data_IF_880734778506
#
_entry.id   IF_880734778506
#
_cell.length_a   1.000
_cell.length_b   1.000
_cell.length_c   1.000
_cell.angle_alpha   90.00
_cell.angle_beta   90.00
_cell.angle_gamma   90.00
#
_symmetry.space_group_name_H-M   'P 1'
#
loop_
_entity.id
_entity.type
_entity.pdbx_description
1 polymer ?
#
# COMPACT_ATOMS: atom_id res chain seq x y z
N UNK A 1 22.91 22.13 -32.33
CA UNK A 1 22.38 22.02 -33.53
C UNK A 1 21.02 22.90 -33.65
N UNK A 2 21.38 24.07 -34.31
CA UNK A 2 21.01 25.20 -34.21
C UNK A 2 19.55 25.23 -34.97
N UNK A 3 18.44 25.72 -34.24
CA UNK A 3 16.91 25.73 -35.09
C UNK A 3 17.09 27.24 -35.83
N UNK A 4 17.58 27.43 -36.51
CA UNK A 4 17.25 28.69 -37.29
C UNK A 4 16.57 28.21 -38.68
N UNK A 5 15.84 29.00 -38.92
CA UNK A 5 15.23 29.39 -40.04
C UNK A 5 14.95 31.11 -39.91
N UNK A 6 15.21 31.65 -41.16
CA UNK A 6 15.90 33.09 -41.19
C UNK A 6 14.54 33.88 -41.24
N UNK A 7 13.71 35.35 -40.65
CA UNK A 7 13.49 36.08 -40.64
C UNK A 7 13.27 37.25 -39.63
N UNK A 8 13.60 38.62 -39.49
CA UNK A 8 13.22 39.70 -38.69
C UNK A 8 12.37 40.18 -38.63
N UNK A 9 12.13 41.59 -37.35
CA UNK A 9 12.54 41.92 -36.61
C UNK A 9 11.73 42.17 -35.47
N UNK A 10 12.48 42.69 -34.76
CA UNK A 10 12.60 43.53 -33.59
C UNK A 10 11.26 44.37 -32.92
N UNK A 11 10.66 44.75 -32.23
CA UNK A 11 10.75 46.01 -31.49
C UNK A 11 10.64 45.48 -30.08
N UNK A 12 12.32 46.25 -29.41
CA UNK A 12 12.35 46.75 -28.51
C UNK A 12 11.07 47.99 -27.53
N UNK A 13 11.12 47.82 -26.36
CA UNK A 13 10.53 48.85 -25.27
C UNK A 13 10.36 48.83 -23.40
N UNK A 14 11.21 49.67 -22.83
CA UNK A 14 11.94 49.94 -21.91
C UNK A 14 10.73 49.29 -20.68
N UNK A 15 10.99 49.22 -19.91
CA UNK A 15 10.98 50.41 -18.08
C UNK A 15 11.05 49.84 -17.09
N UNK A 16 12.42 50.80 -16.34
CA UNK A 16 12.67 50.51 -14.93
C UNK A 16 11.85 49.69 -13.80
N UNK A 17 12.99 49.01 -12.98
CA UNK A 17 13.46 49.15 -11.44
C UNK A 17 12.72 49.89 -10.42
N UNK A 18 11.94 49.08 -9.75
CA UNK A 18 11.61 49.49 -8.34
C UNK A 18 11.84 48.41 -7.48
N UNK A 19 13.30 48.83 -7.10
CA UNK A 19 13.81 48.04 -5.54
C UNK A 19 12.94 48.76 -4.43
N UNK A 20 12.36 47.83 -3.91
CA UNK A 20 11.94 48.64 -2.57
C UNK A 20 12.27 47.42 -1.25
N UNK A 21 13.37 48.04 -0.61
CA UNK A 21 13.97 47.12 1.00
C UNK A 21 13.01 46.99 2.32
N UNK A 22 13.18 46.41 3.37
CA UNK A 22 13.25 46.67 4.34
C UNK A 22 12.07 46.75 5.35
N UNK A 23 11.69 46.42 6.96
CA UNK A 23 12.92 45.12 7.10
C UNK A 23 11.79 44.80 8.71
N UNK A 24 11.95 43.83 8.99
CA UNK A 24 12.15 43.00 10.36
C UNK A 24 11.77 43.91 11.60
N UNK A 25 10.18 42.91 12.07
CA UNK A 25 9.59 43.57 13.46
C UNK A 25 10.44 42.17 14.45
N UNK A 26 11.10 43.13 15.63
CA UNK A 26 11.75 42.80 16.82
C UNK A 26 10.91 42.60 18.09
N UNK A 27 10.57 41.12 18.29
CA UNK A 27 10.35 40.79 19.88
C UNK A 27 10.53 42.06 20.34
N UNK A 28 9.41 42.37 21.79
CA UNK A 28 9.23 42.65 22.95
C UNK A 28 9.20 41.88 23.66
N UNK A 29 9.70 41.51 24.94
CA UNK A 29 9.90 41.17 26.11
C UNK A 29 9.96 41.92 27.24
N UNK A 30 8.97 41.75 28.52
CA UNK A 30 8.95 41.90 29.50
C UNK A 30 7.82 42.56 30.00
N UNK A 31 7.08 42.20 31.00
CA UNK A 31 6.45 42.48 32.04
C UNK A 31 6.62 41.16 33.57
N UNK A 32 7.92 41.12 34.05
CA UNK A 32 8.20 40.73 35.43
C UNK A 32 7.15 41.27 36.86
N UNK A 33 6.04 40.98 37.54
CA UNK A 33 5.63 40.74 38.42
C UNK A 33 5.40 39.51 39.35
N UNK A 34 6.48 39.65 39.95
CA UNK A 34 6.79 38.39 41.28
C UNK A 34 5.91 38.99 42.21
N UNK A 35 5.23 38.13 42.82
CA UNK A 35 4.34 37.78 44.02
C UNK A 35 4.84 35.98 44.00
N UNK A 36 5.59 35.85 44.83
CA UNK A 36 5.98 34.76 45.87
C UNK A 36 4.41 34.90 46.63
N UNK A 37 4.10 33.93 46.83
CA UNK A 37 3.44 32.92 48.10
C UNK A 37 3.77 31.60 48.01
N UNK A 38 4.36 31.04 49.41
CA UNK A 38 5.00 29.53 49.79
C UNK A 38 4.11 28.63 49.21
N UNK A 39 4.30 28.00 48.29
CA UNK A 39 3.40 27.09 48.00
C UNK A 39 4.39 25.60 48.08
N UNK A 40 4.46 24.61 49.29
CA UNK A 40 4.65 23.54 49.67
C UNK A 40 5.06 22.35 48.20
N UNK A 41 6.24 21.77 48.20
CA UNK A 41 5.82 21.32 46.17
C UNK A 41 6.10 19.78 46.98
N UNK A 42 4.65 19.17 46.69
CA UNK A 42 4.46 17.62 47.07
C UNK A 42 5.38 17.25 45.98
N UNK A 43 6.06 16.33 46.71
CA UNK A 43 6.91 14.96 45.78
C UNK A 43 5.61 14.27 44.86
N UNK A 44 6.35 14.73 43.83
CA UNK A 44 5.95 14.43 42.61
C UNK A 44 6.33 12.88 42.64
N UNK A 45 5.59 12.06 43.11
CA UNK A 45 5.56 10.16 42.56
C UNK A 45 5.86 10.00 41.32
N UNK A 46 7.19 9.68 41.05
CA UNK A 46 6.87 8.78 39.60
C UNK A 46 5.76 7.91 39.62
N UNK A 47 4.78 8.31 38.73
CA UNK A 47 3.88 6.91 38.30
C UNK A 47 4.58 6.28 37.22
N UNK A 48 4.83 5.26 37.89
CA UNK A 48 5.60 4.05 36.76
C UNK A 48 4.14 3.95 36.14
N UNK A 49 4.12 4.15 35.32
CA UNK A 49 2.91 3.85 34.14
C UNK A 49 3.48 2.06 34.02
N UNK A 50 2.89 1.33 34.63
CA UNK A 50 3.44 -0.17 34.37
C UNK A 50 2.04 -0.26 33.00
N UNK A 51 2.81 -0.32 32.07
CA UNK A 51 2.44 -0.95 30.69
C UNK A 51 1.71 -1.95 30.68
N UNK A 52 0.40 -2.28 30.92
CA UNK A 52 -0.68 -3.32 31.01
C UNK A 52 -0.07 -4.25 29.93
N UNK A 53 0.20 -5.17 29.87
CA UNK A 53 0.77 -6.19 28.36
C UNK A 53 -0.19 -6.28 27.53
N UNK A 54 0.05 -5.97 26.53
CA UNK A 54 -1.20 -5.78 25.63
C UNK A 54 -1.60 -6.99 25.31
N UNK A 55 -2.76 -7.30 25.54
CA UNK A 55 -3.63 -8.67 25.22
C UNK A 55 -3.20 -9.04 24.17
N UNK A 56 -3.19 -9.94 23.33
CA UNK A 56 -2.99 -10.97 22.31
C UNK A 56 -3.98 -11.41 21.98
N UNK A 57 -4.90 -11.83 20.95
CA UNK A 57 -6.15 -12.03 21.15
C UNK A 57 -6.06 -13.80 21.19
N UNK A 58 -7.19 -14.11 21.99
CA UNK A 58 -7.44 -15.40 23.05
C UNK A 58 -7.81 -16.03 22.22
N UNK A 59 -9.49 -15.94 21.58
CA UNK A 59 -10.22 -16.02 20.62
C UNK A 59 -10.57 -15.36 19.50
N UNK A 60 -11.03 -16.47 18.40
CA UNK A 60 -11.44 -16.05 17.19
C UNK A 60 -13.26 -16.30 17.38
N UNK A 61 -13.91 -14.99 16.67
CA UNK A 61 -15.04 -15.65 16.64
C UNK A 61 -15.61 -15.38 14.87
N UNK A 62 -16.51 -16.58 14.73
CA UNK A 62 -16.87 -16.85 13.02
C UNK A 62 -18.33 -16.28 13.16
N UNK A 63 -18.73 -15.59 12.68
CA UNK A 63 -20.14 -15.01 12.46
C UNK A 63 -20.74 -15.51 11.00
N UNK A 64 -21.91 -16.43 10.81
CA UNK A 64 -22.70 -16.86 9.44
C UNK A 64 -23.19 -16.89 9.74
N UNK A 65 -24.74 -15.29 9.83
CA UNK A 65 -25.93 -15.04 9.29
C UNK A 65 -26.12 -14.74 10.79
N UNK A 66 -27.06 -15.40 11.64
CA UNK A 66 -27.49 -14.53 13.22
C UNK A 66 -26.78 -15.78 14.19
N UNK A 67 -25.65 -17.04 13.47
CA UNK A 67 -25.44 -18.01 14.10
C UNK A 67 -23.81 -17.15 14.75
N UNK A 68 -23.55 -17.12 15.51
CA UNK A 68 -21.75 -16.75 16.23
C UNK A 68 -21.08 -18.24 16.49
N UNK A 69 -19.95 -18.08 16.18
CA UNK A 69 -19.27 -19.58 16.82
C UNK A 69 -18.19 -19.08 17.63
N UNK A 70 -17.17 -19.45 18.77
CA UNK A 70 -15.49 -19.01 18.82
C UNK A 70 -15.28 -20.29 19.21
N UNK A 71 -13.96 -20.32 18.65
CA UNK A 71 -12.43 -20.93 19.07
C UNK A 71 -11.42 -20.48 19.61
N UNK A 72 -10.62 -21.37 20.53
CA UNK A 72 -9.53 -20.17 20.91
C UNK A 72 -8.10 -20.60 20.27
N UNK A 73 -7.50 -19.48 20.14
CA UNK A 73 -6.27 -19.39 19.17
C UNK A 73 -5.34 -20.06 19.84
N UNK A 74 -5.74 -20.81 21.41
CA UNK A 74 -4.56 -21.54 21.56
C UNK A 74 -5.04 -23.19 20.85
N UNK A 75 -6.12 -23.75 20.95
CA UNK A 75 -6.71 -24.97 20.14
C UNK A 75 -6.09 -24.92 18.92
N UNK A 76 -6.19 -23.46 18.40
CA UNK A 76 -5.84 -23.97 16.21
C UNK A 76 -4.03 -23.92 16.89
N UNK A 77 -3.24 -23.33 17.57
CA UNK A 77 -1.85 -23.79 18.11
C UNK A 77 -1.56 -25.12 18.18
N UNK A 78 -2.36 -25.51 19.32
CA UNK A 78 -2.04 -27.22 19.67
C UNK A 78 -2.50 -28.01 18.44
N UNK A 79 -3.71 -27.57 17.24
CA UNK A 79 -3.92 -28.22 16.13
C UNK A 79 -2.51 -28.27 14.90
N UNK A 80 -2.63 -26.93 15.10
CA UNK A 80 -1.33 -26.90 13.73
C UNK A 80 0.01 -27.26 13.50
N UNK A 81 0.27 -27.34 15.00
CA UNK A 81 1.60 -27.77 15.61
C UNK A 81 1.64 -29.52 15.99
N UNK A 82 0.63 -29.63 16.44
CA UNK A 82 0.52 -31.19 17.55
C UNK A 82 -0.19 -31.70 16.26
N UNK A 83 -1.30 -31.54 15.45
CA UNK A 83 -2.09 -32.35 14.81
C UNK A 83 -3.36 -32.62 15.75
N UNK A 84 -3.23 -32.49 17.22
CA UNK A 84 -3.92 -32.87 17.91
C UNK A 84 -5.01 -31.56 17.92
N UNK A 85 -6.88 -32.56 17.78
CA UNK A 85 -7.74 -31.46 17.70
C UNK A 85 -8.28 -31.47 19.37
N UNK A 86 -8.49 -30.62 19.86
CA UNK A 86 -8.97 -30.26 21.06
C UNK A 86 -10.65 -29.83 21.25
N UNK A 87 -11.65 -29.67 22.41
CA UNK A 87 -12.63 -29.85 22.24
C UNK A 87 -13.04 -28.54 21.62
N UNK A 88 -12.83 -27.60 21.99
CA UNK A 88 -12.97 -26.41 21.09
C UNK A 88 -12.90 -25.95 19.87
N UNK A 89 -12.01 -27.42 19.08
CA UNK A 89 -11.88 -27.48 18.00
C UNK A 89 -12.91 -28.35 16.98
N UNK A 90 -12.99 -29.77 18.01
CA UNK A 90 -13.83 -30.66 17.73
C UNK A 90 -14.92 -30.32 17.12
N UNK A 91 -15.87 -29.54 17.78
CA UNK A 91 -17.10 -29.22 17.93
C UNK A 91 -17.08 -28.90 15.94
N UNK A 92 -16.59 -28.21 15.03
CA UNK A 92 -16.55 -27.71 14.32
C UNK A 92 -15.73 -29.27 13.21
N UNK A 93 -15.12 -29.86 13.56
CA UNK A 93 -14.48 -30.64 12.65
C UNK A 93 -15.86 -31.88 11.49
N UNK A 94 -16.75 -31.68 12.08
CA UNK A 94 -18.06 -32.27 11.26
C UNK A 94 -18.56 -31.53 10.47
N UNK A 95 -18.17 -30.03 10.30
CA UNK A 95 -18.56 -29.44 9.09
C UNK A 95 -17.08 -29.24 7.96
N UNK A 96 -15.85 -30.01 8.30
CA UNK A 96 -15.06 -29.74 7.40
C UNK A 96 -14.76 -31.30 7.10
N UNK A 97 -14.41 -31.74 5.59
CA UNK A 97 -13.40 -32.82 5.62
C UNK A 97 -12.10 -33.05 6.04
N UNK A 98 -11.81 -34.28 6.28
CA UNK A 98 -10.20 -34.65 6.56
C UNK A 98 -9.28 -33.72 5.75
N UNK A 99 -9.51 -33.68 4.46
CA UNK A 99 -8.94 -32.90 3.32
C UNK A 99 -8.80 -31.51 3.80
N UNK A 100 -10.16 -30.86 4.21
CA UNK A 100 -9.96 -29.37 4.32
C UNK A 100 -9.33 -29.17 5.38
N UNK A 101 -9.45 -29.83 6.64
CA UNK A 101 -9.08 -29.90 8.17
C UNK A 101 -7.20 -29.83 7.89
N UNK A 102 -6.53 -30.80 6.85
CA UNK A 102 -5.04 -31.20 6.54
C UNK A 102 -4.76 -29.38 6.15
N UNK A 103 -5.71 -29.16 5.04
CA UNK A 103 -5.57 -27.96 4.32
C UNK A 103 -5.25 -26.71 5.35
N UNK A 104 -6.26 -26.41 6.23
CA UNK A 104 -6.47 -25.04 7.25
C UNK A 104 -4.77 -25.37 8.12
N UNK A 105 -4.74 -26.68 8.60
CA UNK A 105 -3.27 -26.63 9.49
C UNK A 105 -2.43 -26.36 8.67
N UNK A 106 -2.10 -26.73 6.92
CA UNK A 106 -1.26 -26.04 6.60
C UNK A 106 -1.25 -24.62 6.30
N UNK A 107 -2.50 -24.55 5.85
CA UNK A 107 -2.31 -22.68 5.98
C UNK A 107 -2.08 -22.12 6.84
N UNK A 108 -2.38 -22.39 8.20
CA UNK A 108 -1.61 -21.85 9.10
C UNK A 108 -0.11 -21.81 9.63
N UNK A 109 0.49 -22.70 9.15
CA UNK A 109 1.78 -23.11 9.04
C UNK A 109 2.61 -22.22 8.01
N UNK A 110 1.92 -21.85 7.08
CA UNK A 110 2.58 -21.53 5.52
C UNK A 110 3.01 -20.04 6.55
N UNK A 111 4.45 -20.06 6.01
CA UNK A 111 5.58 -18.86 6.00
C UNK A 111 5.72 -18.22 5.30
N UNK A 112 5.41 -16.90 4.90
CA UNK A 112 5.99 -15.90 4.42
C UNK A 112 7.74 -15.28 4.71
N UNK A 113 8.75 -15.36 3.76
CA UNK A 113 9.67 -14.83 3.55
C UNK A 113 9.91 -13.30 3.49
N UNK A 114 9.63 -12.74 4.46
CA UNK A 114 9.70 -11.32 4.49
C UNK A 114 10.26 -10.72 5.18
N UNK A 115 11.09 -9.62 5.32
CA UNK A 115 12.07 -8.71 6.39
C UNK A 115 10.45 -8.09 7.50
N UNK A 116 10.79 -8.03 8.18
CA UNK A 116 10.02 -7.47 8.96
C UNK A 116 9.55 -5.73 8.60
N UNK A 117 10.75 -5.40 7.71
CA UNK A 117 10.86 -3.68 7.71
C UNK A 117 10.21 -3.54 5.93
N UNK A 118 10.77 -4.86 5.38
CA UNK A 118 9.94 -4.54 4.01
C UNK A 118 8.55 -4.70 4.11
N UNK A 119 7.68 -5.64 4.89
CA UNK A 119 5.92 -5.81 5.56
C UNK A 119 5.93 -4.19 5.84
N UNK A 120 6.50 -3.88 6.83
CA UNK A 120 6.28 -2.44 7.63
C UNK A 120 5.93 -1.27 6.56
N UNK A 121 7.13 -1.14 5.69
CA UNK A 121 7.29 -0.42 4.65
C UNK A 121 6.21 -0.76 3.09
N UNK A 122 5.70 -1.66 2.62
CA UNK A 122 4.82 -2.43 2.41
C UNK A 122 3.60 -1.81 3.04
N UNK A 123 2.96 -1.91 3.91
CA UNK A 123 1.72 -1.81 4.65
C UNK A 123 1.54 -0.38 5.02
N UNK A 124 2.53 1.02 4.39
CA UNK A 124 2.50 2.08 4.66
C UNK A 124 2.22 2.62 3.44
N UNK A 125 2.46 1.82 1.83
CA UNK A 125 2.08 2.31 0.55
C UNK A 125 0.27 2.38 0.46
N UNK A 126 0.14 3.04 -0.29
CA UNK A 126 -1.39 3.65 -0.61
C UNK A 126 -2.10 1.63 -1.14
N UNK A 127 -1.24 0.38 -2.03
CA UNK A 127 -1.55 -0.28 -1.78
C UNK A 127 -1.90 -1.67 -0.49
N UNK A 128 -0.64 -1.38 0.10
CA UNK A 128 -0.91 -2.13 1.52
C UNK A 128 -1.71 -1.09 2.44
N UNK A 129 -2.46 -0.09 2.62
CA UNK A 129 -3.60 0.42 2.85
C UNK A 129 -4.91 0.20 2.79
N UNK A 130 -4.95 -0.19 1.03
CA UNK A 130 -6.47 -0.26 0.14
C UNK A 130 -6.22 -2.25 0.96
N UNK A 131 -5.42 -2.99 1.32
CA UNK A 131 -5.15 -4.55 1.56
C UNK A 131 -6.01 -4.09 2.46
N UNK A 132 -5.33 -3.50 3.56
CA UNK A 132 -5.73 -3.54 5.46
C UNK A 132 -6.71 -2.90 5.32
N UNK A 133 -7.73 -2.20 4.30
CA UNK A 133 -9.16 -1.55 4.74
C UNK A 133 -9.81 -2.57 4.32
N UNK A 134 -9.58 -3.76 3.16
CA UNK A 134 -10.77 -4.86 2.32
C UNK A 134 -10.14 -5.65 3.81
N UNK A 135 -9.16 -6.14 4.35
CA UNK A 135 -9.25 -6.94 5.09
C UNK A 135 -9.69 -6.30 6.57
N UNK A 136 -9.43 -5.66 6.90
CA UNK A 136 -10.50 -5.22 8.50
C UNK A 136 -11.76 -5.12 7.73
N UNK A 137 -11.82 -4.90 6.83
CA UNK A 137 -13.74 -4.97 6.92
C UNK A 137 -14.15 -6.57 7.25
N UNK A 138 -13.47 -7.31 7.12
CA UNK A 138 -13.80 -8.57 7.10
C UNK A 138 -13.30 -9.10 8.87
N UNK A 139 -11.99 -8.73 8.88
CA UNK A 139 -11.59 -9.40 10.08
C UNK A 139 -11.74 -8.22 11.07
N UNK A 140 -12.67 -8.11 12.25
CA UNK A 140 -13.04 -7.11 13.07
C UNK A 140 -12.29 -7.16 14.08
N UNK A 141 -12.62 -6.50 15.02
CA UNK A 141 -12.35 -6.48 16.95
C UNK A 141 -13.22 -7.50 17.42
N UNK A 142 -12.79 -7.50 18.09
CA UNK A 142 -14.72 -7.93 19.34
C UNK A 142 -15.42 -6.56 19.46
N UNK A 143 -15.29 -5.59 19.23
CA UNK A 143 -16.10 -4.64 19.61
C UNK A 143 -16.59 -4.38 17.72
N UNK A 144 -16.66 -4.90 17.09
CA UNK A 144 -17.07 -4.95 15.63
C UNK A 144 -16.20 -4.11 15.05
N UNK A 145 -15.12 -2.99 15.49
CA UNK A 145 -14.38 -2.43 14.60
C UNK A 145 -13.65 -2.73 13.78
N UNK A 146 -13.29 -1.93 12.74
CA UNK A 146 -12.58 -2.48 11.53
C UNK A 146 -11.22 -2.69 11.90
N UNK A 147 -10.47 -4.38 11.68
CA UNK A 147 -9.46 -4.61 12.01
C UNK A 147 -8.53 -3.60 11.36
N UNK A 148 -8.23 -2.84 10.78
CA UNK A 148 -7.16 -2.03 9.88
C UNK A 148 -6.37 -2.14 10.76
N UNK A 149 -6.17 -1.56 12.34
CA UNK A 149 -4.76 -1.01 12.87
C UNK A 149 -4.15 -2.20 13.49
N UNK A 150 -5.71 -3.35 14.10
CA UNK A 150 -4.81 -3.82 14.73
C UNK A 150 -4.17 -5.04 13.80
N UNK A 151 -4.71 -5.66 12.85
CA UNK A 151 -4.27 -5.99 11.66
C UNK A 151 -2.70 -5.47 11.29
N UNK A 152 -2.80 -4.51 10.66
CA UNK A 152 -1.42 -3.69 10.96
C UNK A 152 -0.44 -3.97 11.40
N UNK A 153 -0.78 -3.94 12.69
CA UNK A 153 -0.22 -4.14 14.23
C UNK A 153 0.70 -5.89 13.96
N UNK A 154 -0.43 -6.75 13.99
CA UNK A 154 -0.08 -7.74 13.90
C UNK A 154 0.35 -8.43 12.66
N UNK A 155 0.48 -8.16 11.96
CA UNK A 155 1.30 -8.54 10.76
C UNK A 155 3.01 -7.76 10.68
N UNK A 156 2.87 -6.56 11.49
CA UNK A 156 4.39 -5.97 11.55
C UNK A 156 5.04 -6.88 12.99
N UNK A 157 4.40 -7.10 13.59
CA UNK A 157 4.70 -7.99 14.82
C UNK A 157 4.67 -9.31 15.12
N UNK A 158 4.42 -9.99 14.12
CA UNK A 158 4.64 -11.27 13.73
C UNK A 158 5.76 -11.53 12.81
N UNK A 159 6.03 -10.52 11.58
CA UNK A 159 7.09 -10.57 10.95
C UNK A 159 8.79 -10.44 11.70
N UNK A 160 8.44 -9.84 13.07
CA UNK A 160 9.68 -9.57 13.32
C UNK A 160 9.90 -10.62 14.53
N UNK A 161 8.98 -11.46 14.35
CA UNK A 161 8.82 -12.53 15.90
C UNK A 161 9.29 -13.55 15.64
N UNK A 162 10.11 -14.46 16.22
CA UNK A 162 11.05 -16.04 15.89
C UNK A 162 9.96 -16.91 15.29
N UNK A 163 8.57 -16.90 15.41
CA UNK A 163 7.76 -17.77 14.96
C UNK A 163 7.12 -17.00 13.81
N UNK A 164 7.97 -16.68 12.69
CA UNK A 164 7.99 -15.67 11.89
C UNK A 164 6.33 -15.38 11.08
N UNK A 165 6.51 -14.71 9.94
CA UNK A 165 5.50 -14.50 9.24
C UNK A 165 4.15 -15.51 8.50
N UNK A 166 3.64 -16.04 9.68
CA UNK A 166 2.55 -16.95 9.21
C UNK A 166 0.98 -16.62 9.78
N UNK A 167 0.16 -17.01 9.09
CA UNK A 167 -1.23 -16.77 9.46
C UNK A 167 -1.07 -17.23 10.70
N UNK A 168 -0.70 -18.16 12.05
CA UNK A 168 -1.29 -18.43 13.27
C UNK A 168 -0.55 -17.34 13.91
N UNK A 169 0.51 -17.28 13.64
CA UNK A 169 1.94 -15.82 14.54
C UNK A 169 0.85 -14.67 14.30
N UNK A 170 0.65 -14.81 13.02
CA UNK A 170 -0.62 -13.14 13.08
C UNK A 170 -1.50 -13.01 13.74
N UNK A 171 -2.23 -14.09 14.56
CA UNK A 171 -3.54 -13.99 14.79
C UNK A 171 -2.90 -14.26 16.40
N UNK A 172 -1.83 -15.16 16.59
CA UNK A 172 -1.54 -14.75 17.89
C UNK A 172 -0.61 -13.21 18.35
N UNK A 173 -0.39 -12.59 17.60
CA UNK A 173 -0.15 -11.09 17.66
C UNK A 173 -0.92 -9.81 17.16
N UNK A 174 -2.32 -10.41 17.23
CA UNK A 174 -2.96 -9.68 17.10
C UNK A 174 -3.40 -8.93 18.41
N UNK A 175 -4.14 -7.62 18.45
CA UNK A 175 -3.54 -6.30 19.70
C UNK A 175 -4.88 -6.46 20.61
N UNK A 176 -5.72 -7.75 20.49
CA UNK A 176 -7.34 -7.29 20.93
C UNK A 176 -7.48 -8.17 21.54
N UNK A 177 -7.97 -8.25 22.40
CA UNK A 177 -8.55 -10.02 22.89
C UNK A 177 -9.07 -10.50 22.29
N UNK A 178 -9.93 -10.47 21.06
CA UNK A 178 -11.29 -11.29 20.23
C UNK A 178 -11.29 -10.71 18.95
N UNK A 179 -10.78 -11.76 17.73
CA UNK A 179 -11.24 -11.53 16.36
C UNK A 179 -12.14 -11.64 16.04
N UNK A 180 -13.00 -11.18 15.48
CA UNK A 180 -14.13 -11.35 14.79
C UNK A 180 -14.31 -11.52 13.30
N UNK A 181 -14.66 -12.71 12.41
CA UNK A 181 -14.42 -12.73 11.27
C UNK A 181 -16.45 -13.40 10.87
N UNK A 182 -16.62 -12.15 9.86
CA UNK A 182 -18.17 -12.36 9.36
C UNK A 182 -17.44 -13.38 8.00
N UNK A 183 -18.11 -14.45 8.01
CA UNK A 183 -17.86 -16.00 6.80
C UNK A 183 -18.44 -14.98 5.65
N UNK A 184 -19.67 -14.54 5.76
CA UNK A 184 -20.79 -13.93 4.96
C UNK A 184 -20.41 -13.09 4.18
N UNK A 185 -18.88 -11.94 4.36
CA UNK A 185 -18.65 -10.93 4.08
C UNK A 185 -17.37 -11.51 3.42
N UNK A 186 -16.55 -12.42 4.31
CA UNK A 186 -15.17 -12.74 3.39
C UNK A 186 -15.82 -13.76 2.20
N UNK A 187 -16.64 -14.38 1.98
CA UNK A 187 -17.01 -15.01 0.41
C UNK A 187 -17.26 -14.07 -0.27
N UNK A 188 -18.09 -13.12 -0.32
CA UNK A 188 -18.29 -11.96 -0.91
C UNK A 188 -16.86 -11.41 -1.47
N UNK A 189 -15.84 -11.09 -1.03
CA UNK A 189 -14.78 -10.30 -0.99
C UNK A 189 -13.98 -11.48 -1.66
N UNK A 190 -14.02 -12.86 -1.24
CA UNK A 190 -13.37 -13.87 -2.04
C UNK A 190 -13.96 -14.02 -3.81
N UNK A 191 -15.00 -14.21 -3.45
CA UNK A 191 -15.92 -13.79 -5.10
C UNK A 191 -15.43 -12.86 -5.92
N UNK A 192 -15.31 -11.75 -5.40
CA UNK A 192 -15.14 -10.22 -5.86
C UNK A 192 -13.93 -10.36 -6.60
N UNK A 193 -12.84 -10.54 -5.35
CA UNK A 193 -11.36 -11.24 -6.17
C UNK A 193 -10.92 -12.41 -6.71
N UNK A 194 -11.69 -13.35 -6.82
CA UNK A 194 -11.68 -14.26 -7.90
C UNK A 194 -12.14 -13.80 -9.25
N UNK A 195 -12.61 -12.94 -9.69
CA UNK A 195 -13.92 -12.25 -10.74
C UNK A 195 -12.56 -11.38 -11.42
N UNK A 196 -11.98 -10.46 -10.06
CA UNK A 196 -11.22 -9.44 -10.66
C UNK A 196 -9.68 -10.28 -11.69
N UNK A 197 -9.36 -11.40 -10.79
CA UNK A 197 -8.27 -11.98 -11.31
C UNK A 197 -8.58 -12.72 -12.68
N UNK A 198 -9.94 -13.25 -12.87
CA UNK A 198 -10.15 -13.72 -14.13
C UNK A 198 -10.11 -12.41 -15.09
N UNK A 199 -10.90 -11.18 -15.00
CA UNK A 199 -10.70 -10.45 -16.09
C UNK A 199 -9.44 -9.97 -16.27
N UNK A 200 -8.63 -10.37 -14.94
CA UNK A 200 -6.90 -8.99 -15.49
C UNK A 200 -6.68 -10.33 -16.51
N UNK A 201 -6.32 -11.36 -16.18
CA UNK A 201 -5.90 -12.89 -17.10
C UNK A 201 -6.32 -12.84 -18.04
N UNK A 202 -8.07 -12.50 -18.52
CA UNK A 202 -8.19 -12.58 -20.03
C UNK A 202 -7.75 -11.28 -20.91
N UNK A 203 -7.75 -10.18 -19.78
CA UNK A 203 -6.87 -8.84 -20.28
C UNK A 203 -5.48 -8.85 -20.64
N UNK A 204 -4.87 -9.63 -20.08
CA UNK A 204 -3.49 -9.72 -20.47
C UNK A 204 -2.79 -11.14 -21.96
N UNK A 205 -4.05 -12.06 -21.56
CA UNK A 205 -3.84 -13.36 -23.00
C UNK A 205 -4.27 -12.29 -24.25
N UNK A 206 -5.63 -11.30 -24.35
CA UNK A 206 -5.75 -10.59 -24.98
C UNK A 206 -4.66 -9.72 -25.54
N UNK A 207 -4.00 -8.92 -24.89
CA UNK A 207 -2.72 -8.09 -24.96
C UNK A 207 -1.75 -9.03 -25.83
N UNK A 208 -1.44 -10.62 -25.22
CA UNK A 208 -0.25 -11.00 -25.07
C UNK A 208 -0.52 -11.91 -26.92
N UNK A 209 -2.08 -12.24 -27.53
CA UNK A 209 -2.39 -12.29 -28.40
C UNK A 209 -2.50 -11.36 -29.64
N UNK A 210 -2.89 -10.26 -29.40
CA UNK A 210 -2.87 -9.22 -30.12
C UNK A 210 -1.31 -8.70 -30.70
N UNK A 211 -0.41 -8.75 -29.53
CA UNK A 211 0.68 -8.56 -29.76
C UNK A 211 1.75 -9.62 -30.91
N UNK A 212 1.63 -10.91 -30.90
CA UNK A 212 1.62 -11.76 -31.23
C UNK A 212 1.17 -11.69 -32.38
N UNK A 213 0.03 -11.71 -33.01
CA UNK A 213 -0.74 -11.07 -34.37
C UNK A 213 0.41 -9.92 -34.92
N UNK A 214 0.63 -8.88 -34.26
CA UNK A 214 1.38 -7.43 -34.62
C UNK A 214 2.68 -8.31 -34.90
N UNK A 215 3.24 -8.81 -34.46
CA UNK A 215 4.31 -9.52 -34.15
C UNK A 215 4.88 -10.25 -35.21
N UNK A 216 3.83 -11.38 -35.37
CA UNK A 216 3.91 -11.97 -37.05
C UNK A 216 3.68 -11.40 -38.08
N UNK A 217 2.96 -9.94 -38.54
CA UNK A 217 2.65 -9.39 -39.19
C UNK A 217 3.54 -8.53 -39.60
N UNK A 218 4.60 -8.32 -38.49
CA UNK A 218 5.71 -7.12 -38.63
C UNK A 218 6.93 -7.55 -39.98
N UNK A 219 7.59 -6.91 -41.02
CA UNK A 219 8.33 -7.08 -41.43
C UNK A 219 9.66 -7.48 -40.76
N UNK A 220 10.20 -8.61 -41.13
CA UNK A 220 11.44 -8.76 -40.23
C UNK A 220 12.54 -7.51 -40.87
N UNK A 221 12.61 -7.08 -39.61
CA UNK A 221 14.34 -6.07 -39.99
C UNK A 221 15.50 -6.87 -40.10
N UNK A 222 16.01 -7.15 -41.24
CA UNK A 222 17.74 -7.97 -41.74
C UNK A 222 18.84 -6.16 -41.04
N UNK A 223 18.97 -6.86 -39.32
CA UNK A 223 19.39 -6.60 -38.68
C UNK A 223 21.47 -6.52 -39.33
N UNK A 224 21.63 -7.06 -40.48
CA UNK A 224 22.98 -7.10 -41.14
C UNK A 224 23.06 -6.42 -42.24
N UNK A 225 22.27 -6.13 -42.83
CA UNK A 225 21.33 -4.95 -43.92
C UNK A 225 20.75 -3.68 -43.06
N UNK A 226 20.80 -3.19 -41.92
CA UNK A 226 19.81 -2.17 -41.62
C UNK A 226 19.51 -1.05 -42.56
N UNK A 227 18.45 -0.61 -42.60
CA UNK A 227 17.83 0.95 -43.23
C UNK A 227 18.59 1.63 -42.68
N UNK A 228 19.07 2.88 -43.70
CA UNK A 228 19.85 3.99 -43.51
C UNK A 228 18.92 5.06 -43.08
N UNK A 229 19.01 5.35 -41.34
CA UNK A 229 18.76 6.15 -40.91
C UNK A 229 18.38 7.72 -41.48
N UNK A 230 19.38 8.07 -42.55
CA UNK A 230 19.49 9.39 -43.37
C UNK A 230 18.08 9.66 -44.03
N UNK A 231 17.33 7.84 -44.29
CA UNK A 231 16.38 8.36 -45.09
C UNK A 231 15.07 8.17 -44.41
N UNK A 232 13.80 9.01 -44.97
CA UNK A 232 12.67 8.73 -44.35
C UNK A 232 12.27 7.42 -44.06
N UNK A 233 11.78 7.25 -43.03
CA UNK A 233 11.06 6.19 -42.66
C UNK A 233 9.51 5.78 -43.32
N UNK A 234 8.86 4.94 -43.44
CA UNK A 234 7.23 4.40 -43.30
C UNK A 234 6.51 5.48 -42.42
N UNK A 235 6.80 6.20 -41.31
CA UNK A 235 6.25 6.59 -40.25
C UNK A 235 6.30 8.30 -41.06
N UNK A 236 5.41 9.43 -40.56
CA UNK A 236 5.09 10.35 -40.89
C UNK A 236 5.45 10.83 -39.16
N UNK A 237 5.82 12.23 -39.17
CA UNK A 237 5.76 12.80 -37.38
C UNK A 237 5.45 14.22 -37.82
N UNK A 238 4.80 14.54 -36.54
CA UNK A 238 5.10 15.88 -36.37
C UNK A 238 5.12 17.32 -34.91
N UNK A 239 6.05 17.94 -35.75
CA UNK A 239 6.61 18.51 -34.81
C UNK A 239 5.92 19.54 -33.98
N UNK A 240 5.85 19.16 -32.70
CA UNK A 240 5.18 20.24 -31.37
C UNK A 240 6.46 20.89 -31.04
N UNK A 241 5.81 22.30 -30.29
CA UNK A 241 7.30 23.00 -29.93
C UNK A 241 6.02 23.68 -28.46
N UNK A 242 7.33 22.58 -27.62
CA UNK A 242 6.42 22.78 -26.17
C UNK A 242 7.50 24.03 -25.39
N UNK A 243 6.56 25.46 -24.50
CA UNK A 243 7.52 26.12 -23.74
C UNK A 243 6.98 25.36 -22.20
N UNK A 244 8.38 24.96 -21.69
CA UNK A 244 8.32 24.82 -20.38
C UNK A 244 8.73 26.00 -19.12
N UNK A 245 7.37 26.38 -18.74
CA UNK A 245 7.99 27.25 -17.57
C UNK A 245 8.06 26.70 -16.23
N UNK A 246 9.12 27.00 -15.62
CA UNK A 246 9.25 26.57 -14.16
C UNK A 246 9.41 28.02 -13.30
N UNK A 247 8.31 27.95 -12.67
CA UNK A 247 8.03 28.92 -11.78
C UNK A 247 8.50 29.00 -10.69
N UNK A 248 8.90 28.17 -10.05
CA UNK A 248 9.86 27.84 -8.61
C UNK A 248 11.29 27.92 -8.96
N UNK A 249 11.53 27.87 -10.08
CA UNK A 249 12.91 28.41 -10.19
C UNK A 249 13.63 29.87 -11.38
N UNK A 250 12.35 30.04 -11.22
CA UNK A 250 11.99 31.61 -12.65
C UNK A 250 12.92 31.48 -13.30
N UNK A 251 12.63 30.10 -14.21
CA UNK A 251 13.03 29.97 -16.06
C UNK A 251 11.92 29.68 -16.56
N UNK A 252 12.10 30.02 -17.53
CA UNK A 252 11.21 29.49 -19.01
C UNK A 252 12.22 28.76 -20.25
N UNK A 253 12.34 27.52 -20.40
CA UNK A 253 12.60 26.72 -21.49
C UNK A 253 11.77 26.91 -22.97
N UNK A 254 11.92 28.31 -23.47
CA UNK A 254 11.42 28.46 -25.09
C UNK A 254 11.99 27.34 -25.59
N UNK A 255 11.40 26.47 -27.00
CA UNK A 255 11.84 25.67 -27.98
C UNK A 255 12.31 24.06 -27.28
N UNK A 256 11.57 23.43 -26.91
CA UNK A 256 11.89 21.44 -27.02
C UNK A 256 10.56 21.48 -27.90
N UNK A 257 11.17 21.04 -29.29
CA UNK A 257 10.76 20.39 -29.96
C UNK A 257 10.29 18.76 -29.88
N UNK A 258 9.26 18.46 -29.69
CA UNK A 258 8.51 17.22 -29.37
C UNK A 258 8.18 16.82 -31.04
N UNK A 259 8.75 15.46 -31.43
CA UNK A 259 7.89 14.69 -32.30
C UNK A 259 7.48 13.46 -32.06
N UNK A 260 5.83 13.65 -32.44
CA UNK A 260 4.80 12.80 -32.48
C UNK A 260 4.41 11.99 -33.75
N UNK A 261 4.69 10.48 -33.52
CA UNK A 261 3.60 9.94 -34.74
C UNK A 261 2.75 10.23 -35.12
N UNK A 262 2.86 10.21 -37.00
CA UNK A 262 1.29 10.94 -37.37
C UNK A 262 -0.18 9.99 -37.50
N UNK A 263 -0.79 9.96 -36.48
CA UNK A 263 -1.86 9.09 -36.26
C UNK A 263 -3.36 10.16 -36.84
N UNK A 264 -3.39 9.47 -38.08
CA UNK A 264 -4.11 10.03 -38.94
C UNK A 264 -5.85 9.69 -38.42
N UNK A 265 -6.66 10.50 -38.38
CA UNK A 265 -8.20 10.60 -37.89
C UNK A 265 -9.20 9.92 -38.84
#
# INVERSE_FOLDING_TARGET
MNCSDPALPFIARHLRSRLISSPAIRRSARWVGARLKSILIPAVLPAVLVASPASAAERIYFSYGIIERSISIDSLETYARQGTIEADLEAYTRYASPEQLEQLRTLLQAEAELSPVAIAQFLYTDQGEILLRRLGEIIQTEARESGFYALRAALILAADDPGGLTPLNVLKKFPVAGIRIDLNRTLAVVSSLEQLINQTAEAVNAIEQQSELEAASDPIIDLLSPPDPRRLGRFTWQRQTITLNDTSRDRTFVRRCLFFPFVGD
#
